data_IF_798068364743
#
_entry.id   IF_798068364743
#
_cell.length_a   1.000
_cell.length_b   1.000
_cell.length_c   1.000
_cell.angle_alpha   90.00
_cell.angle_beta   90.00
_cell.angle_gamma   90.00
#
_symmetry.space_group_name_H-M   'P 1'
#
loop_
_entity.id
_entity.type
_entity.pdbx_description
1 polymer ?
#
# COMPACT_ATOMS: atom_id res chain seq x y z
N UNK A 1 -8.35 18.19 -5.72
CA UNK A 1 -9.27 16.64 -5.73
C UNK A 1 -9.30 16.14 -4.40
N UNK A 2 -10.16 15.49 -4.45
CA UNK A 2 -11.20 14.64 -3.23
C UNK A 2 -10.96 12.81 -3.77
N UNK A 3 -10.95 12.22 -2.32
CA UNK A 3 -11.09 10.39 -3.09
C UNK A 3 -12.13 10.11 -3.44
N UNK A 4 -13.10 10.90 -3.33
CA UNK A 4 -14.75 9.99 -3.53
C UNK A 4 -14.94 11.47 -4.05
N UNK A 5 -15.61 11.73 -5.19
CA UNK A 5 -16.80 12.91 -5.87
C UNK A 5 -18.29 12.58 -5.65
N UNK A 6 -18.49 11.20 -5.71
CA UNK A 6 -19.95 10.72 -6.05
C UNK A 6 -19.52 9.36 -5.59
N UNK A 7 -21.09 8.80 -4.14
CA UNK A 7 -20.86 7.44 -3.78
C UNK A 7 -21.24 6.69 -4.77
N UNK A 8 -22.21 7.22 -6.09
CA UNK A 8 -22.36 5.80 -7.31
C UNK A 8 -20.68 5.26 -8.17
N UNK A 9 -20.00 6.18 -8.30
CA UNK A 9 -18.52 6.15 -8.71
C UNK A 9 -17.11 5.84 -8.03
N UNK A 10 -16.39 4.80 -8.08
CA UNK A 10 -15.02 4.88 -7.94
C UNK A 10 -14.12 6.10 -7.40
N UNK A 11 -13.68 5.95 -6.27
CA UNK A 11 -12.58 6.93 -5.63
C UNK A 11 -11.67 7.15 -6.60
N UNK A 12 -10.28 7.80 -6.09
CA UNK A 12 -8.97 7.71 -6.05
C UNK A 12 -8.43 7.63 -5.06
N UNK A 13 -6.96 7.49 -5.10
CA UNK A 13 -5.82 7.28 -3.92
C UNK A 13 -4.53 7.65 -4.68
N UNK A 14 -3.85 7.69 -4.21
CA UNK A 14 -2.61 7.40 -4.08
C UNK A 14 -1.44 6.32 -4.08
N UNK A 15 -0.97 5.90 -4.23
CA UNK A 15 -0.40 4.40 -4.34
C UNK A 15 0.85 4.39 -4.44
N UNK A 16 1.45 4.20 -2.90
CA UNK A 16 3.16 3.94 -2.53
C UNK A 16 3.52 2.84 -3.04
N UNK A 17 4.59 2.44 -4.01
CA UNK A 17 5.43 1.33 -4.26
C UNK A 17 6.64 1.53 -3.63
N UNK A 18 6.88 0.63 -2.96
CA UNK A 18 8.32 0.81 -1.77
C UNK A 18 9.21 -0.49 -2.24
N UNK A 19 9.97 -0.41 -2.48
CA UNK A 19 11.33 -0.92 -2.37
C UNK A 19 12.41 -1.05 -1.35
N UNK A 20 13.42 -1.74 -0.53
CA UNK A 20 14.81 -1.39 -0.24
C UNK A 20 15.67 -2.07 -0.79
N UNK A 21 17.13 -1.58 -0.75
CA UNK A 21 17.94 -2.00 -1.26
C UNK A 21 19.16 -1.56 -0.72
N UNK A 22 19.89 -2.29 -0.91
CA UNK A 22 21.37 -2.30 -0.34
C UNK A 22 22.40 -1.61 -0.88
N UNK A 23 23.60 -0.97 -0.71
CA UNK A 23 24.75 -0.04 -1.50
C UNK A 23 25.28 -0.65 -2.62
N UNK A 24 25.50 -1.58 -2.03
CA UNK A 24 25.73 -2.82 -3.71
C UNK A 24 24.62 -2.70 -4.44
N UNK A 25 23.83 -2.29 -4.42
CA UNK A 25 22.66 -2.59 -5.94
C UNK A 25 21.77 -3.18 -5.41
N UNK A 26 21.59 -4.25 -4.86
CA UNK A 26 20.76 -5.85 -4.54
C UNK A 26 19.71 -5.03 -4.05
N UNK A 27 18.43 -6.14 -3.99
CA UNK A 27 17.74 -5.95 -3.29
C UNK A 27 17.65 -6.55 -1.65
N UNK A 28 17.24 -5.65 -0.79
CA UNK A 28 16.95 -6.46 0.01
C UNK A 28 15.31 -7.08 0.83
N UNK A 29 14.90 -6.77 -0.61
CA UNK A 29 12.96 -7.39 -0.54
C UNK A 29 13.32 -9.18 -0.95
N UNK A 30 13.91 -9.17 -2.24
CA UNK A 30 13.98 -10.29 -2.93
C UNK A 30 14.84 -11.27 -2.22
N UNK A 31 14.41 -12.61 -2.06
CA UNK A 31 15.45 -13.49 -1.64
C UNK A 31 14.98 -14.88 -2.83
N UNK A 32 16.12 -15.64 -3.38
CA UNK A 32 15.59 -16.69 -4.67
C UNK A 32 15.06 -17.83 -4.19
N UNK A 33 15.23 -18.41 -2.76
CA UNK A 33 15.15 -19.78 -2.25
C UNK A 33 13.70 -19.60 -1.20
N UNK A 34 13.52 -18.57 -0.60
CA UNK A 34 12.86 -18.01 0.08
C UNK A 34 11.28 -17.98 -0.48
N UNK A 35 9.81 -18.69 0.26
CA UNK A 35 8.16 -18.73 -0.21
C UNK A 35 8.08 -16.82 -0.84
N UNK A 36 7.15 -17.20 -1.74
CA UNK A 36 6.95 -15.54 -2.77
C UNK A 36 8.22 -15.07 -2.91
N UNK A 37 9.64 -15.64 -2.73
CA UNK A 37 10.38 -14.57 -2.85
C UNK A 37 11.05 -13.90 -1.98
N UNK A 38 10.12 -13.54 -0.79
CA UNK A 38 10.20 -12.58 0.00
C UNK A 38 11.16 -12.80 1.25
N UNK A 39 11.97 -11.82 1.49
CA UNK A 39 13.17 -11.79 2.31
C UNK A 39 12.72 -11.65 3.57
N UNK A 40 13.39 -11.93 4.69
CA UNK A 40 13.11 -11.60 5.94
C UNK A 40 12.82 -10.39 6.39
N UNK A 41 13.88 -9.46 5.74
CA UNK A 41 13.51 -8.08 5.88
C UNK A 41 12.50 -7.50 5.41
N UNK A 42 11.75 -8.29 3.88
CA UNK A 42 10.27 -7.61 3.41
C UNK A 42 9.47 -8.24 4.43
N UNK A 43 9.61 -9.29 4.83
CA UNK A 43 8.33 -9.90 5.68
C UNK A 43 8.00 -9.16 7.11
N UNK A 44 9.38 -8.73 7.54
CA UNK A 44 9.91 -7.77 9.32
C UNK A 44 8.80 -6.28 8.49
N UNK A 45 9.76 -5.90 7.44
CA UNK A 45 9.30 -4.17 6.54
C UNK A 45 7.33 -4.42 6.54
N UNK A 46 6.85 -5.52 5.95
CA UNK A 46 5.60 -5.77 5.55
C UNK A 46 4.56 -5.78 6.87
N UNK A 47 4.94 -6.90 7.98
CA UNK A 47 5.05 -6.81 9.07
C UNK A 47 4.19 -5.74 10.21
N UNK A 48 5.62 -4.85 10.04
CA UNK A 48 5.56 -3.34 10.90
C UNK A 48 4.60 -2.75 10.24
N UNK A 49 4.36 -2.46 9.18
CA UNK A 49 3.29 -1.91 8.08
C UNK A 49 1.62 -2.27 8.75
N UNK A 50 1.43 -3.47 8.41
CA UNK A 50 0.28 -4.01 9.01
C UNK A 50 -0.24 -3.49 10.30
N UNK A 51 0.96 -3.84 11.66
CA UNK A 51 1.01 -3.45 12.43
C UNK A 51 0.37 -1.84 12.69
N UNK A 52 1.30 -0.96 11.80
CA UNK A 52 0.92 0.21 12.24
C UNK A 52 -0.55 1.20 11.26
N UNK A 53 -0.54 0.19 10.41
CA UNK A 53 -1.58 0.44 9.84
C UNK A 53 -3.38 0.93 10.06
N UNK A 54 -3.63 0.40 11.11
CA UNK A 54 -4.77 1.09 11.77
C UNK A 54 -4.77 2.63 12.40
N UNK A 55 -3.35 2.88 12.85
CA UNK A 55 -2.72 4.30 13.46
C UNK A 55 -2.89 5.08 12.34
N UNK A 56 -2.08 5.22 11.20
CA UNK A 56 -1.60 5.83 9.88
C UNK A 56 -2.93 6.45 9.35
N UNK A 57 -4.05 6.29 8.87
CA UNK A 57 -5.48 6.41 8.92
C UNK A 57 -5.51 7.79 8.60
N UNK A 58 -5.42 8.66 9.99
CA UNK A 58 -5.38 10.17 10.33
C UNK A 58 -4.33 10.79 9.24
N UNK A 59 -3.41 10.39 9.29
CA UNK A 59 -2.00 11.14 8.02
C UNK A 59 -2.13 10.71 7.13
N UNK A 60 -2.52 9.81 6.63
CA UNK A 60 -3.06 9.87 4.80
C UNK A 60 -3.97 9.63 4.17
N UNK A 61 -5.30 9.30 5.36
CA UNK A 61 -6.48 9.79 4.60
C UNK A 61 -7.24 10.61 5.55
N UNK A 62 -7.12 11.67 5.79
CA UNK A 62 -7.35 12.81 6.61
C UNK A 62 -8.65 13.46 6.68
N UNK A 63 -9.82 13.07 5.66
CA UNK A 63 -11.04 13.68 5.21
C UNK A 63 -12.08 12.46 5.39
N UNK A 64 -12.79 12.98 5.95
CA UNK A 64 -14.46 12.04 6.16
C UNK A 64 -14.60 11.46 4.35
N UNK A 65 -14.18 12.04 3.30
CA UNK A 65 -14.44 11.94 1.92
C UNK A 65 -13.49 10.66 1.49
N UNK A 66 -11.99 10.66 2.49
CA UNK A 66 -11.62 9.43 2.27
C UNK A 66 -11.72 8.38 2.66
N UNK A 67 -12.70 8.03 3.78
CA UNK A 67 -13.42 7.12 4.13
C UNK A 67 -14.64 6.58 3.35
N UNK A 68 -15.02 7.11 3.00
CA UNK A 68 -16.48 7.44 2.14
C UNK A 68 -15.40 6.62 0.96
N UNK A 69 -14.65 6.41 0.60
CA UNK A 69 -13.94 6.32 -0.91
C UNK A 69 -13.70 4.29 -0.57
N UNK A 70 -13.67 4.06 0.45
CA UNK A 70 -13.00 2.58 1.30
C UNK A 70 -14.19 1.52 1.77
N UNK A 71 -15.10 1.39 0.24
CA UNK A 71 -15.97 0.50 0.33
C UNK A 71 -16.01 -0.73 -0.53
N UNK A 72 -16.71 -1.85 -0.42
CA UNK A 72 -16.38 -3.02 -0.82
C UNK A 72 -16.86 -2.79 -2.17
N UNK A 73 -16.04 -3.70 -3.03
CA UNK A 73 -16.74 -3.69 -4.59
C UNK A 73 -15.98 -2.56 -5.75
N UNK A 74 -14.78 -1.82 -5.02
CA UNK A 74 -14.70 -0.48 -5.50
C UNK A 74 -13.00 -0.12 -5.82
N UNK A 75 -12.62 -1.55 -5.42
CA UNK A 75 -10.82 -1.85 -5.26
C UNK A 75 -10.66 -1.21 -4.35
N UNK A 76 -10.84 -0.56 -3.23
CA UNK A 76 -10.30 -0.19 -2.47
C UNK A 76 -9.97 -0.44 -0.98
N UNK A 77 -9.10 -1.04 0.21
CA UNK A 77 -9.50 -1.42 0.83
C UNK A 77 -9.93 -0.80 2.14
N UNK A 78 -10.74 -2.28 2.75
CA UNK A 78 -11.83 -2.08 3.65
C UNK A 78 -11.32 -3.06 4.97
N UNK A 79 -10.07 -3.52 4.99
CA UNK A 79 -9.62 -4.34 6.28
C UNK A 79 -7.94 -3.81 6.34
N UNK A 80 -6.82 -4.02 7.37
CA UNK A 80 -5.68 -4.11 7.73
C UNK A 80 -5.25 -6.04 7.14
N UNK A 81 -5.56 -5.92 5.77
CA UNK A 81 -4.92 -6.87 5.68
C UNK A 81 -3.70 -6.78 4.26
N UNK A 82 -3.06 -7.87 3.82
CA UNK A 82 -2.20 -7.80 2.68
C UNK A 82 -2.28 -9.28 1.54
N UNK A 83 -2.26 -9.25 0.65
CA UNK A 83 -2.15 -9.87 -0.80
C UNK A 83 -1.03 -9.70 -1.36
N UNK A 84 -0.86 -11.38 -2.05
CA UNK A 84 -0.12 -11.43 -3.31
C UNK A 84 -0.76 -10.84 -4.67
N UNK A 85 -0.27 -9.82 -5.21
CA UNK A 85 -0.57 -9.55 -6.42
C UNK A 85 -2.50 -9.15 -6.20
N UNK A 86 -2.70 -9.02 -4.84
CA UNK A 86 -4.59 -8.86 -4.63
C UNK A 86 -4.68 -6.82 -4.18
N UNK A 87 -4.95 -6.51 -5.43
CA UNK A 87 -5.60 -4.89 -5.32
C UNK A 87 -6.78 -4.66 -4.53
N UNK A 88 -7.41 -5.42 -3.64
CA UNK A 88 -8.17 -5.48 -2.91
C UNK A 88 -7.58 -5.03 -1.31
N UNK A 89 -6.62 -5.56 -1.54
CA UNK A 89 -5.74 -5.47 0.31
C UNK A 89 -5.13 -3.96 0.29
N UNK A 90 -5.23 -4.03 1.47
CA UNK A 90 -4.54 -2.64 2.03
C UNK A 90 -3.02 -2.69 1.57
N UNK A 91 -2.20 -3.66 1.49
CA UNK A 91 -1.26 -3.83 0.80
C UNK A 91 -1.00 -5.00 -0.03
N UNK A 92 -0.35 -4.17 -0.30
CA UNK A 92 -0.15 -5.82 -2.06
C UNK A 92 1.47 -5.66 -2.28
N UNK A 93 1.87 -7.37 -1.86
CA UNK A 93 3.14 -8.11 -2.43
C UNK A 93 2.88 -7.78 -4.04
N UNK A 94 3.89 -7.21 -4.61
CA UNK A 94 4.08 -7.29 -6.35
C UNK A 94 4.89 -8.53 -6.49
N UNK A 95 4.98 -9.88 -6.36
CA UNK A 95 5.80 -10.43 -7.27
C UNK A 95 7.23 -10.31 -8.30
N UNK A 96 7.70 -10.30 -8.30
CA UNK A 96 8.76 -10.43 -9.90
C UNK A 96 10.34 -10.72 -9.55
N UNK A 97 11.12 -10.22 -10.22
CA UNK A 97 12.47 -9.98 -10.32
C UNK A 97 12.87 -9.68 -9.34
N UNK A 98 14.56 -10.28 -8.80
CA UNK A 98 14.96 -9.17 -7.48
C UNK A 98 14.51 -7.73 -8.18
N UNK A 99 14.76 -7.06 -9.26
CA UNK A 99 14.99 -5.90 -9.66
C UNK A 99 13.26 -5.24 -9.78
N UNK A 100 12.25 -5.75 -9.46
CA UNK A 100 10.60 -5.62 -9.62
C UNK A 100 10.27 -5.59 -8.27
N UNK A 101 10.40 -6.80 -7.66
CA UNK A 101 9.59 -7.20 -6.13
C UNK A 101 9.77 -5.82 -5.17
N UNK A 102 8.47 -5.47 -4.69
CA UNK A 102 7.81 -4.60 -4.28
C UNK A 102 6.93 -4.88 -3.87
N UNK A 103 6.20 -3.22 -2.70
CA UNK A 103 5.38 -3.75 -1.79
C UNK A 103 4.38 -2.46 -2.41
N UNK A 104 3.57 -2.72 -2.47
CA UNK A 104 2.43 -1.32 -2.90
C UNK A 104 1.13 -1.19 -1.40
N UNK A 105 1.39 0.36 -0.95
CA UNK A 105 0.67 0.99 -0.08
C UNK A 105 -0.58 1.63 -0.48
N UNK A 106 -1.41 0.92 -0.22
CA UNK A 106 -2.94 1.50 -1.62
C UNK A 106 -4.02 2.27 -0.19
N UNK A 107 -3.68 2.67 0.83
CA UNK A 107 -5.06 3.19 1.57
C UNK A 107 -4.49 4.56 1.24
N UNK A 108 -3.85 5.26 1.23
CA UNK A 108 -3.51 6.86 0.88
C UNK A 108 -4.54 7.13 0.01
N UNK A 109 -5.20 8.76 0.49
CA UNK A 109 -5.89 9.10 -0.09
C UNK A 109 -4.99 10.23 -0.92
N UNK A 110 -5.90 10.17 -2.34
CA UNK A 110 -5.27 11.36 -3.07
C UNK A 110 -5.36 12.99 -3.09
N UNK A 111 -4.42 13.22 -2.27
CA UNK A 111 -4.02 14.94 -2.35
C UNK A 111 -4.09 15.77 -3.74
N UNK A 112 -5.18 16.64 -3.64
CA UNK A 112 -4.54 17.24 -4.71
C UNK A 112 -3.96 18.41 -4.09
N UNK A 113 -2.84 18.40 -4.11
CA UNK A 113 -1.42 19.75 -4.41
C UNK A 113 -1.93 20.33 -2.58
N UNK A 114 -0.99 20.45 -1.89
CA UNK A 114 -0.30 21.38 -1.07
C UNK A 114 -1.22 22.25 -0.07
N UNK A 115 -0.86 20.89 1.01
CA UNK A 115 -1.08 21.65 2.36
C UNK A 115 -1.20 20.69 2.98
N UNK A 116 0.57 20.75 3.83
CA UNK A 116 1.27 20.47 5.24
C UNK A 116 1.00 20.93 6.03
N UNK A 117 -0.33 20.77 7.12
CA UNK A 117 -0.67 21.40 8.24
C UNK A 117 0.28 20.80 9.20
#
# INVERSE_FOLDING_TARGET
FMAKWSPDYPGQSGHLHQSLWYKDGSSAFYHDTKALHMSDTFRHYLAGQLRLLPEVPPMIAPTVNSYIRMIKGFWAPTHSNWGLDNRTCAIRVIPGSPKSHRLEYRIAAARGGGECL
#
